data_IF_156639141482
#
_entry.id   IF_156639141482
#
_cell.length_a   1.000
_cell.length_b   1.000
_cell.length_c   1.000
_cell.angle_alpha   90.00
_cell.angle_beta   90.00
_cell.angle_gamma   90.00
#
_symmetry.space_group_name_H-M   'P 1'
#
loop_
_entity.id
_entity.type
_entity.pdbx_description
1 polymer ?
#
# COMPACT_ATOMS: atom_id res chain seq x y z
N UNK A 1 -14.70 -2.25 27.10
CA UNK A 1 -14.30 -3.28 26.50
C UNK A 1 -13.90 -3.21 25.75
N UNK A 2 -14.40 -2.05 24.80
CA UNK A 2 -14.20 -1.23 23.53
C UNK A 2 -12.45 -1.08 22.70
N UNK A 3 -12.25 0.14 24.15
CA UNK A 3 -10.54 0.36 23.99
C UNK A 3 -9.46 0.02 23.91
N UNK A 4 -9.58 -1.61 24.58
CA UNK A 4 -8.98 -2.35 24.62
C UNK A 4 -8.05 -3.02 23.27
N UNK A 5 -9.69 -3.42 22.84
CA UNK A 5 -9.44 -4.36 21.47
C UNK A 5 -9.52 -3.55 20.17
N UNK A 6 -9.50 -2.31 20.09
CA UNK A 6 -9.40 -1.17 19.07
C UNK A 6 -7.61 -1.06 19.31
N UNK A 7 -6.98 -0.83 20.43
CA UNK A 7 -5.50 -0.90 20.87
C UNK A 7 -4.83 -1.78 19.99
N UNK A 8 -5.33 -3.21 20.54
CA UNK A 8 -4.58 -4.45 20.10
C UNK A 8 -4.50 -4.82 18.39
N UNK A 9 -5.62 -4.36 17.85
CA UNK A 9 -5.99 -4.36 16.25
C UNK A 9 -5.15 -2.96 15.72
N UNK A 10 -5.35 -2.20 16.27
CA UNK A 10 -4.21 -1.09 16.21
C UNK A 10 -2.72 -1.34 15.79
N UNK A 11 -2.05 -2.44 16.67
CA UNK A 11 -0.88 -3.07 17.31
C UNK A 11 -0.41 -3.69 16.07
N UNK A 12 -1.51 -4.56 16.20
CA UNK A 12 -1.54 -5.49 14.62
C UNK A 12 -1.26 -5.01 13.69
N UNK A 13 -2.26 -3.77 13.02
CA UNK A 13 -2.07 -3.29 11.93
C UNK A 13 -0.38 -2.36 11.68
N UNK A 14 -0.48 -2.22 12.58
CA UNK A 14 1.44 -1.42 12.48
C UNK A 14 1.80 -2.51 12.31
N UNK A 15 2.15 -3.67 13.19
CA UNK A 15 3.20 -4.51 12.98
C UNK A 15 3.13 -5.54 11.38
N UNK A 16 1.98 -5.74 10.93
CA UNK A 16 1.43 -6.25 9.67
C UNK A 16 1.94 -4.97 8.63
N UNK A 17 1.94 -3.95 8.77
CA UNK A 17 1.98 -2.30 7.56
C UNK A 17 3.42 -2.03 7.95
N UNK A 18 4.17 -3.07 8.66
CA UNK A 18 5.36 -1.92 9.01
C UNK A 18 6.38 -1.88 7.65
N UNK A 19 7.10 -0.52 7.69
CA UNK A 19 7.62 -0.26 6.49
C UNK A 19 8.49 0.77 7.05
N UNK A 20 9.01 2.12 6.14
CA UNK A 20 9.70 3.16 6.38
C UNK A 20 9.22 4.03 7.63
N UNK A 21 10.00 4.09 8.68
CA UNK A 21 10.13 4.64 10.09
C UNK A 21 9.84 6.38 10.10
N UNK A 22 10.68 6.76 9.39
CA UNK A 22 11.00 8.00 9.68
C UNK A 22 9.66 9.08 8.26
N UNK A 23 8.80 8.35 7.78
CA UNK A 23 7.80 9.10 7.19
C UNK A 23 6.74 8.38 6.58
N UNK A 24 5.93 8.88 6.31
CA UNK A 24 4.62 8.22 5.89
C UNK A 24 3.23 9.39 5.06
N UNK A 25 2.72 9.00 4.17
CA UNK A 25 1.81 9.78 3.85
C UNK A 25 0.40 10.07 4.45
N UNK A 26 -0.39 11.31 3.86
CA UNK A 26 -1.41 11.38 4.31
C UNK A 26 -2.11 11.81 3.01
N UNK A 27 -3.45 11.67 2.82
CA UNK A 27 -4.80 11.98 2.20
C UNK A 27 -5.77 12.19 2.70
N UNK A 28 -6.54 13.91 1.89
CA UNK A 28 -7.14 14.55 2.58
C UNK A 28 -8.12 14.42 0.79
N UNK A 29 -9.78 14.04 1.28
CA UNK A 29 -10.60 14.08 0.18
C UNK A 29 -10.56 15.30 0.33
N UNK A 30 -10.50 16.05 -0.92
CA UNK A 30 -11.23 17.36 -0.91
C UNK A 30 -12.62 17.54 -2.00
N UNK A 31 -13.08 15.96 -3.01
CA UNK A 31 -14.60 15.98 -3.68
C UNK A 31 -14.01 14.40 -4.34
N UNK A 32 -15.11 14.50 -5.88
CA UNK A 32 -15.19 13.45 -6.72
C UNK A 32 -14.24 14.31 -8.24
N UNK A 33 -13.68 13.30 -8.48
CA UNK A 33 -13.72 13.63 -10.03
C UNK A 33 -13.76 12.48 -11.46
N UNK A 34 -14.71 12.79 -12.18
CA UNK A 34 -14.70 11.64 -13.71
C UNK A 34 -13.19 11.52 -14.10
N UNK A 35 -13.10 10.17 -14.22
CA UNK A 35 -12.05 9.62 -15.10
C UNK A 35 -12.29 8.78 -16.14
N UNK A 36 -11.39 8.21 -17.07
CA UNK A 36 -11.85 7.29 -18.12
C UNK A 36 -12.00 5.96 -17.64
N UNK A 37 -11.81 5.47 -16.53
CA UNK A 37 -11.81 4.34 -15.56
C UNK A 37 -13.08 4.30 -14.61
N UNK A 38 -14.43 5.81 -14.75
CA UNK A 38 -15.14 5.81 -13.97
C UNK A 38 -15.23 7.39 -12.92
N UNK A 39 -15.72 7.21 -12.25
CA UNK A 39 -16.07 8.18 -11.05
C UNK A 39 -15.38 8.01 -9.60
N UNK A 40 -13.91 8.63 -9.43
CA UNK A 40 -13.41 8.20 -8.11
C UNK A 40 -13.15 9.82 -6.95
N UNK A 41 -13.14 9.52 -5.76
CA UNK A 41 -12.91 10.27 -4.75
C UNK A 41 -11.92 11.09 -4.77
N UNK A 42 -11.40 12.38 -5.04
CA UNK A 42 -10.29 13.34 -5.64
C UNK A 42 -9.89 13.87 -4.36
N UNK A 43 -8.66 14.58 -4.14
CA UNK A 43 -8.25 14.94 -3.02
C UNK A 43 -6.28 15.11 -3.25
N UNK A 44 -5.69 15.68 -2.02
CA UNK A 44 -4.36 16.15 -1.91
C UNK A 44 -3.87 14.82 -1.11
N UNK A 45 -2.56 14.63 -1.61
CA UNK A 45 -1.91 13.56 -0.58
C UNK A 45 -0.47 14.58 -0.51
N UNK A 46 0.24 14.62 0.90
CA UNK A 46 1.52 14.73 1.46
C UNK A 46 1.97 13.59 1.83
N UNK A 47 2.95 13.81 2.65
CA UNK A 47 4.28 12.91 2.49
C UNK A 47 4.58 13.82 4.18
N UNK A 48 4.64 13.07 5.13
CA UNK A 48 4.49 14.16 6.59
C UNK A 48 6.00 13.20 7.05
N UNK A 49 7.35 14.00 7.07
CA UNK A 49 8.53 13.10 7.73
C UNK A 49 8.64 13.20 9.28
N UNK A 50 7.87 12.36 9.65
CA UNK A 50 7.98 12.06 10.98
C UNK A 50 7.29 10.48 11.00
N UNK A 51 7.39 9.90 12.18
CA UNK A 51 7.29 8.62 12.22
C UNK A 51 5.66 8.01 12.64
N UNK A 52 5.31 7.02 11.99
CA UNK A 52 3.90 6.67 12.55
C UNK A 52 3.76 5.80 13.91
N UNK A 53 2.77 6.46 14.42
CA UNK A 53 2.94 6.19 15.94
C UNK A 53 1.29 5.03 16.14
N UNK A 54 0.96 4.30 17.14
CA UNK A 54 0.00 3.86 17.52
C UNK A 54 -1.20 4.62 17.56
N UNK A 55 -1.27 5.83 17.84
CA UNK A 55 -2.42 6.81 17.89
C UNK A 55 -3.02 7.02 16.42
N UNK A 56 -2.07 7.05 15.41
CA UNK A 56 -2.30 7.23 13.75
C UNK A 56 -3.01 6.18 13.19
N UNK A 57 -2.58 4.52 13.49
CA UNK A 57 -3.40 3.70 13.59
C UNK A 57 -4.24 3.61 13.99
N UNK A 58 -4.76 3.30 15.31
CA UNK A 58 -5.77 4.21 16.22
C UNK A 58 -7.15 5.08 15.36
N UNK A 59 -6.68 6.37 14.81
CA UNK A 59 -7.02 6.78 14.02
C UNK A 59 -7.44 6.68 12.83
N UNK A 60 -6.40 6.33 12.28
CA UNK A 60 -6.95 5.32 10.47
C UNK A 60 -8.32 3.91 10.83
N UNK A 61 -8.11 3.60 11.74
CA UNK A 61 -8.82 2.42 11.92
C UNK A 61 -10.30 3.29 12.56
N UNK A 62 -10.61 4.30 13.25
CA UNK A 62 -11.59 4.81 13.29
C UNK A 62 -12.17 5.73 12.48
N UNK A 63 -11.03 5.37 11.22
CA UNK A 63 -12.28 6.74 10.08
C UNK A 63 -11.73 7.98 10.14
N UNK A 64 -10.92 8.58 10.90
CA UNK A 64 -10.55 9.99 11.17
C UNK A 64 -9.39 10.56 10.25
N UNK A 65 -8.11 9.76 10.33
CA UNK A 65 -7.22 10.00 9.41
C UNK A 65 -7.27 8.49 8.34
N UNK A 66 -6.40 9.47 7.24
CA UNK A 66 -5.92 8.66 6.24
C UNK A 66 -4.16 8.72 6.38
N UNK A 67 -3.68 7.36 6.69
CA UNK A 67 -2.55 7.33 6.47
C UNK A 67 -2.12 6.06 5.25
N UNK A 68 -1.10 6.50 4.59
CA UNK A 68 -0.23 5.81 3.57
C UNK A 68 1.08 5.21 3.45
N UNK A 69 1.23 4.14 4.29
CA UNK A 69 2.46 3.44 4.59
C UNK A 69 3.58 3.61 3.70
N UNK A 70 4.72 4.00 3.46
CA UNK A 70 5.81 3.22 2.38
C UNK A 70 6.50 2.41 2.61
N UNK A 71 6.05 0.82 2.12
CA UNK A 71 6.89 -0.32 2.21
C UNK A 71 8.13 -0.45 2.22
N UNK A 72 8.75 -0.04 1.83
CA UNK A 72 10.42 0.28 2.00
C UNK A 72 10.96 0.17 3.20
N UNK A 73 11.63 0.00 3.70
CA UNK A 73 12.24 0.42 4.09
C UNK A 73 13.87 1.50 4.40
N UNK A 74 14.78 1.77 5.08
CA UNK A 74 15.55 2.37 5.26
C UNK A 74 16.87 1.54 4.29
N UNK A 75 16.88 0.06 5.07
CA UNK A 75 17.64 -1.17 4.38
C UNK A 75 16.88 -1.35 3.02
N UNK A 76 16.97 -0.75 2.54
CA UNK A 76 16.24 -1.27 1.02
C UNK A 76 15.23 -2.47 1.09
N UNK A 77 14.44 -2.71 2.22
CA UNK A 77 13.57 -3.83 2.58
C UNK A 77 12.81 -4.29 2.36
N UNK A 78 11.43 -4.68 2.01
CA UNK A 78 9.98 -4.69 2.27
C UNK A 78 9.49 -5.83 2.91
N UNK A 79 8.61 -6.45 3.27
CA UNK A 79 7.62 -7.27 4.12
C UNK A 79 6.75 -7.39 3.61
N UNK A 80 5.55 -6.56 2.97
CA UNK A 80 4.55 -6.35 2.43
C UNK A 80 4.88 -5.49 0.97
N UNK A 81 3.68 -5.34 0.14
CA UNK A 81 3.51 -4.56 -0.74
C UNK A 81 2.19 -4.60 -1.55
N UNK A 82 1.65 -4.35 -2.91
CA UNK A 82 0.55 -4.77 -3.41
C UNK A 82 1.05 -4.11 -4.89
N UNK A 83 -0.05 -4.85 -5.82
CA UNK A 83 -0.47 -4.23 -6.94
C UNK A 83 -2.14 -3.48 -6.97
N UNK A 84 -2.12 -2.31 -7.02
CA UNK A 84 -3.22 -1.44 -6.99
C UNK A 84 -3.76 -1.74 -7.66
N UNK A 85 -5.01 -2.05 -7.95
CA UNK A 85 -6.17 -2.38 -9.13
C UNK A 85 -7.20 -1.04 -9.17
N UNK A 86 -6.46 0.05 -10.29
CA UNK A 86 -7.70 1.37 -10.60
C UNK A 86 -8.29 1.51 -11.61
N UNK A 87 -9.44 0.17 -11.19
CA UNK A 87 -10.42 0.04 -12.35
C UNK A 87 -11.80 0.32 -11.68
N UNK A 88 -12.72 0.96 -12.23
CA UNK A 88 -13.86 0.94 -11.51
C UNK A 88 -15.16 1.58 -13.14
N UNK A 89 -16.39 -0.04 -12.84
CA UNK A 89 -16.06 -0.68 -10.95
C UNK A 89 -15.27 -2.00 -11.50
N UNK A 90 -14.59 -1.96 -10.47
CA UNK A 90 -13.80 -3.52 -9.97
C UNK A 90 -14.30 -4.62 -10.03
N UNK A 91 -14.07 -5.81 -11.05
CA UNK A 91 -14.77 -7.26 -11.14
C UNK A 91 -14.01 -7.56 -9.77
N UNK A 92 -14.40 -7.72 -8.69
CA UNK A 92 -14.18 -8.38 -7.56
C UNK A 92 -13.97 -10.14 -7.49
N UNK A 93 -15.49 -10.65 -7.81
CA UNK A 93 -15.09 -11.69 -8.12
C UNK A 93 -14.54 -12.64 -9.43
N UNK A 94 -14.14 -12.28 -10.12
CA UNK A 94 -13.45 -12.48 -11.33
C UNK A 94 -11.42 -12.46 -10.62
N UNK A 95 -11.78 -10.87 -10.13
CA UNK A 95 -10.06 -11.18 -9.33
C UNK A 95 -10.14 -12.28 -8.39
N UNK A 96 -10.65 -12.47 -7.47
CA UNK A 96 -10.96 -13.61 -6.40
C UNK A 96 -10.90 -14.89 -6.89
N UNK A 97 -11.86 -14.86 -7.98
CA UNK A 97 -11.37 -16.43 -8.62
C UNK A 97 -10.03 -16.75 -9.30
N UNK A 98 -9.65 -15.83 -10.23
CA UNK A 98 -7.94 -15.71 -10.62
C UNK A 98 -7.23 -16.35 -9.32
N UNK A 99 -7.41 -15.05 -8.12
CA UNK A 99 -6.32 -15.39 -7.47
C UNK A 99 -6.29 -17.25 -6.91
N UNK A 100 -7.55 -17.48 -6.66
CA UNK A 100 -8.05 -18.69 -6.20
C UNK A 100 -7.14 -20.01 -7.05
N UNK A 101 -7.79 -19.76 -8.24
CA UNK A 101 -7.46 -20.67 -9.20
C UNK A 101 -6.11 -21.06 -9.69
N UNK A 102 -5.54 -19.86 -9.70
CA UNK A 102 -3.80 -19.74 -9.47
C UNK A 102 -3.23 -20.01 -8.32
N UNK A 103 -3.77 -20.32 -7.24
CA UNK A 103 -3.25 -20.59 -5.98
C UNK A 103 -2.19 -19.25 -5.80
N UNK A 104 -2.76 -18.34 -5.85
CA UNK A 104 -1.59 -17.11 -5.49
C UNK A 104 -1.60 -16.47 -4.23
N UNK A 105 -0.53 -16.23 -3.18
CA UNK A 105 -0.86 -15.71 -2.01
C UNK A 105 -1.07 -14.07 -1.85
N UNK A 106 -2.18 -14.00 -2.34
CA UNK A 106 -2.34 -12.22 -2.79
C UNK A 106 -3.93 -12.55 -1.68
N UNK A 107 -3.71 -11.09 -1.05
CA UNK A 107 -4.80 -10.73 -0.20
C UNK A 107 -5.40 -9.58 -0.77
N UNK A 108 -6.79 -9.84 -1.03
CA UNK A 108 -7.32 -8.67 -1.94
C UNK A 108 -8.24 -7.91 -0.68
N UNK A 109 -7.88 -6.51 -0.78
CA UNK A 109 -8.73 -5.09 0.00
C UNK A 109 -9.24 -4.78 -0.56
N UNK A 110 -10.67 -3.88 -0.66
CA UNK A 110 -10.99 -2.85 -1.11
C UNK A 110 -10.20 -1.42 -0.80
N UNK A 111 -10.22 -0.73 -1.69
CA UNK A 111 -9.83 0.75 -1.41
C UNK A 111 -11.19 1.89 -1.07
N UNK A 112 -11.28 2.82 -0.27
CA UNK A 112 -11.99 3.67 -0.09
C UNK A 112 -12.34 4.25 -1.32
N UNK A 113 -11.84 4.58 -2.28
CA UNK A 113 -12.31 5.03 -3.76
C UNK A 113 -12.85 3.79 -5.01
N UNK A 114 -13.00 2.29 -4.41
CA UNK A 114 -13.74 1.09 -4.60
C UNK A 114 -12.93 0.66 -6.01
N UNK A 115 -11.65 1.04 -5.97
CA UNK A 115 -10.13 -0.18 -6.28
C UNK A 115 -10.24 -0.95 -5.83
N UNK A 116 -9.06 -1.63 -5.60
CA UNK A 116 -8.55 -2.69 -5.13
C UNK A 116 -7.07 -3.12 -4.87
N UNK A 117 -6.64 -3.05 -3.54
CA UNK A 117 -5.36 -3.48 -3.45
C UNK A 117 -5.31 -4.83 -3.40
N UNK A 118 -4.52 -5.32 -3.82
CA UNK A 118 -3.83 -6.92 -4.09
C UNK A 118 -2.30 -7.16 -3.51
N UNK A 119 -2.79 -7.38 -1.85
CA UNK A 119 -1.34 -7.51 -0.90
C UNK A 119 -0.95 -8.73 -1.16
N UNK A 120 0.62 -8.65 -1.23
CA UNK A 120 1.25 -9.72 -1.10
C UNK A 120 2.47 -9.58 0.37
N UNK A 121 3.12 -10.57 1.64
CA UNK A 121 3.24 -10.46 2.44
C UNK A 121 4.26 -11.65 2.50
N UNK A 122 5.21 -11.12 3.11
CA UNK A 122 6.68 -12.55 3.77
C UNK A 122 6.31 -12.47 5.50
N UNK A 123 7.39 -13.66 5.43
CA UNK A 123 7.35 -13.88 6.48
C UNK A 123 8.56 -13.28 7.72
N UNK A 124 9.56 -12.63 6.71
CA UNK A 124 10.84 -11.62 7.18
C UNK A 124 11.12 -10.69 6.05
N UNK A 125 11.39 -9.63 6.55
CA UNK A 125 12.29 -8.67 4.95
C UNK A 125 12.76 -9.32 4.31
N UNK A 126 12.52 -9.06 3.08
CA UNK A 126 13.24 -9.33 1.90
C UNK A 126 14.03 -8.10 0.74
N UNK A 127 15.02 -8.06 0.05
CA UNK A 127 15.44 -7.28 -0.47
C UNK A 127 14.13 -6.72 -1.52
N UNK A 128 13.94 -4.89 -1.18
CA UNK A 128 12.81 -4.54 -2.23
C UNK A 128 13.15 -4.65 -3.94
N UNK A 129 13.77 -4.67 -4.26
CA UNK A 129 13.46 -5.29 -5.64
C UNK A 129 13.05 -6.74 -6.35
N UNK A 130 13.58 -7.47 -5.15
CA UNK A 130 13.46 -8.90 -4.97
C UNK A 130 11.58 -9.09 -4.98
N UNK A 131 11.50 -8.19 -4.48
CA UNK A 131 10.01 -8.16 -3.98
C UNK A 131 8.84 -7.51 -4.74
N UNK A 132 9.58 -6.14 -5.19
CA UNK A 132 8.99 -5.63 -6.33
C UNK A 132 8.63 -6.84 -7.59
N UNK A 133 10.05 -7.07 -7.98
CA UNK A 133 10.22 -8.26 -9.31
C UNK A 133 9.18 -9.66 -8.74
N UNK A 134 8.45 -9.67 -8.18
CA UNK A 134 7.85 -11.00 -7.16
C UNK A 134 6.42 -10.53 -7.80
N UNK A 135 5.85 -9.35 -7.75
CA UNK A 135 4.59 -8.36 -8.09
C UNK A 135 4.83 -8.54 -8.91
N UNK A 136 5.93 -8.29 -10.29
CA UNK A 136 5.52 -7.72 -11.41
C UNK A 136 5.36 -9.11 -12.31
N UNK A 137 6.04 -10.48 -11.72
CA UNK A 137 5.37 -11.87 -12.32
C UNK A 137 3.96 -12.14 -12.16
N UNK A 138 3.52 -11.70 -10.99
CA UNK A 138 1.88 -12.24 -10.33
C UNK A 138 1.25 -11.32 -11.25
N UNK A 139 1.81 -9.92 -11.60
CA UNK A 139 0.57 -8.94 -12.03
C UNK A 139 0.54 -9.78 -13.71
N UNK A 140 1.67 -9.53 -14.31
CA UNK A 140 1.83 -10.22 -15.72
C UNK A 140 1.03 -11.51 -15.77
N UNK A 141 0.69 -12.48 -15.27
CA UNK A 141 0.73 -13.71 -14.75
C UNK A 141 -0.77 -13.72 -14.88
N UNK A 142 -1.47 -12.70 -13.93
CA UNK A 142 -2.95 -12.19 -14.07
C UNK A 142 -3.32 -11.38 -15.35
N UNK A 143 -2.68 -10.47 -16.16
CA UNK A 143 -2.99 -10.12 -17.45
C UNK A 143 -2.92 -8.72 -16.91
N UNK A 144 -2.53 -8.34 -15.57
CA UNK A 144 -2.34 -6.76 -15.23
C UNK A 144 -1.00 -5.82 -15.20
N UNK A 145 -0.44 -6.07 -16.26
CA UNK A 145 0.92 -5.29 -16.04
C UNK A 145 0.77 -3.91 -16.29
N UNK A 146 -0.47 -3.15 -16.22
CA UNK A 146 -0.61 -1.83 -16.60
C UNK A 146 -0.98 -1.64 -14.88
N UNK A 147 -1.43 -2.34 -14.41
CA UNK A 147 -1.53 -1.98 -12.92
C UNK A 147 -0.39 -1.49 -11.91
N UNK A 148 -0.52 -0.71 -10.90
CA UNK A 148 0.77 0.33 -10.17
C UNK A 148 1.34 -1.17 -9.53
N UNK A 149 2.28 -0.96 -8.95
CA UNK A 149 3.12 -1.64 -8.05
C UNK A 149 3.47 -1.36 -7.06
N UNK A 150 3.15 -1.38 -5.43
CA UNK A 150 4.39 -0.90 -4.50
C UNK A 150 4.56 -2.33 -4.17
N UNK A 151 6.09 -1.29 -3.37
CA UNK A 151 6.92 0.17 -3.23
C UNK A 151 7.08 0.41 -4.84
N UNK A 152 6.76 1.47 -4.92
CA UNK A 152 6.92 1.94 -6.46
C UNK A 152 8.64 2.24 -6.89
N UNK A 153 9.60 2.66 -5.62
CA UNK A 153 10.93 2.24 -6.02
C UNK A 153 11.29 0.94 -5.07
N UNK A 154 12.47 0.50 -5.33
CA UNK A 154 12.86 -0.56 -4.51
C UNK A 154 14.99 -0.17 -4.29
N UNK A 155 15.05 1.18 -4.96
CA UNK A 155 16.44 1.52 -3.81
C UNK A 155 15.86 2.96 -3.40
N UNK A 156 16.55 3.52 -2.65
CA UNK A 156 16.75 4.76 -2.19
C UNK A 156 17.66 5.60 -3.29
N UNK A 157 17.65 6.60 -3.52
CA UNK A 157 18.19 7.71 -4.64
C UNK A 157 19.63 7.96 -3.74
N UNK A 158 20.44 7.48 -4.22
CA UNK A 158 22.29 7.88 -3.35
C UNK A 158 22.67 9.46 -3.96
N UNK A 159 22.24 9.74 -2.32
CA UNK A 159 22.63 11.60 -2.77
C UNK A 159 24.02 11.74 -3.06
N UNK A 160 24.26 12.14 -4.51
CA UNK A 160 25.39 12.59 -4.87
C UNK A 160 26.15 13.55 -3.75
N UNK A 161 27.10 13.68 -3.31
CA UNK A 161 27.42 14.72 -2.21
C UNK A 161 27.10 16.19 -3.33
N UNK A 162 26.88 17.22 -3.12
CA UNK A 162 26.60 18.41 -3.59
C UNK A 162 28.23 18.79 -3.35
N UNK A 163 28.93 18.74 -4.82
CA UNK A 163 29.68 19.46 -5.27
C UNK A 163 29.88 20.78 -4.73
N UNK A 164 30.45 21.35 -4.24
CA UNK A 164 30.84 22.51 -3.70
C UNK A 164 31.07 23.34 -5.00
N UNK A 165 29.84 24.03 -5.19
CA UNK A 165 30.18 25.31 -6.17
C UNK A 165 31.00 26.42 -5.57
#
# INVERSE_FOLDING_TARGET
>A
MQRGAMKDIALEFMETFAGLDRAYGVYKIEGTKQTPKGTKKDGKGRTLQEPLSLVHWQQHLEGTTSIGVIPITDDETCQWGCIDVDEYPVDIDHLQKLIKDMSLPLVPCLTKSGGLHLFLFTNAPIPAFKFKSKLEEIAAAMGRTQDEIFPKQYQWAKQLPKEKQ
#
